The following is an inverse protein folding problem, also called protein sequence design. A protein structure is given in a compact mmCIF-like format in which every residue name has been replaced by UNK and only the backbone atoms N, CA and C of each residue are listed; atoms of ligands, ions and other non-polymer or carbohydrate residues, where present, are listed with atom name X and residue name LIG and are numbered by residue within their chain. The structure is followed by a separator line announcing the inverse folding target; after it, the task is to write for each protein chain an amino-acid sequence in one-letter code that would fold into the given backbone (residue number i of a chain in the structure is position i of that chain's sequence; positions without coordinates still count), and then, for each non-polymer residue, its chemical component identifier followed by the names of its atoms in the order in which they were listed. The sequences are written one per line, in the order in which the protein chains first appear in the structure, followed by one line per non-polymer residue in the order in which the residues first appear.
data_IF_986133012909
#
_entry.id   IF_986133012909
#
_cell.length_a   1.000
_cell.length_b   1.000
_cell.length_c   1.000
_cell.angle_alpha   90.00
_cell.angle_beta   90.00
_cell.angle_gamma   90.00
#
_symmetry.space_group_name_H-M   'P 1'
#
loop_
_entity.id
_entity.type
_entity.pdbx_description
1 polymer ?
#
# COMPACT_ATOMS: atom_id res chain seq x y z
N UNK A 1 20.39 38.17 -8.29
CA UNK A 1 19.87 37.09 -7.37
C UNK A 1 20.14 35.72 -8.43
N UNK A 2 20.89 34.69 -7.71
CA UNK A 2 21.56 33.93 -8.19
C UNK A 2 20.39 32.67 -7.52
N UNK A 3 19.90 32.09 -8.30
CA UNK A 3 19.03 30.56 -8.31
C UNK A 3 19.80 29.82 -7.21
N UNK A 4 19.43 29.65 -5.51
CA UNK A 4 19.44 28.27 -5.18
C UNK A 4 20.23 27.16 -5.35
N UNK A 5 21.51 26.83 -5.84
CA UNK A 5 21.43 25.67 -6.72
C UNK A 5 20.92 24.42 -5.97
N UNK A 6 20.33 23.13 -6.51
CA UNK A 6 19.95 22.85 -6.09
C UNK A 6 20.88 21.66 -4.67
N UNK A 7 20.63 21.46 -3.76
CA UNK A 7 21.40 20.45 -2.74
C UNK A 7 21.27 19.42 -3.34
N UNK A 8 22.64 19.18 -3.81
CA UNK A 8 22.75 17.14 -4.00
C UNK A 8 23.28 16.75 -2.76
N UNK A 9 22.31 16.07 -2.04
CA UNK A 9 22.30 15.17 -1.09
C UNK A 9 23.58 13.75 -1.23
N UNK A 10 24.65 13.98 -0.74
CA UNK A 10 25.84 13.23 -0.83
C UNK A 10 25.83 12.24 -0.55
N UNK A 11 25.65 12.61 1.16
CA UNK A 11 25.68 11.26 2.14
C UNK A 11 24.53 10.74 2.84
N UNK A 12 23.87 12.38 2.87
CA UNK A 12 22.58 11.94 3.37
C UNK A 12 21.04 11.17 2.80
N UNK A 13 20.26 10.64 3.24
CA UNK A 13 18.92 9.75 2.26
C UNK A 13 17.28 10.76 2.50
N UNK A 14 16.94 10.77 1.34
CA UNK A 14 15.18 11.18 1.94
C UNK A 14 14.24 9.95 2.43
N UNK A 15 13.58 10.56 3.34
CA UNK A 15 12.84 9.32 3.75
C UNK A 15 11.93 8.78 2.84
N UNK A 16 11.04 7.67 2.52
CA UNK A 16 10.31 6.70 1.84
C UNK A 16 9.37 7.39 1.50
N UNK A 17 8.68 7.78 0.60
CA UNK A 17 7.54 7.85 -0.02
C UNK A 17 6.41 7.45 0.70
N UNK A 18 5.55 8.57 1.84
CA UNK A 18 4.71 8.33 3.44
C UNK A 18 3.57 7.78 2.02
N UNK A 19 2.66 8.36 1.56
CA UNK A 19 1.79 7.46 1.36
C UNK A 19 1.27 5.73 1.07
N UNK A 20 1.89 4.60 1.00
CA UNK A 20 1.77 3.76 0.85
C UNK A 20 1.91 3.45 2.46
N UNK A 21 2.55 3.82 3.67
CA UNK A 21 2.46 4.00 4.87
C UNK A 21 0.96 4.08 5.53
N UNK A 22 0.84 5.30 5.39
CA UNK A 22 -0.43 5.97 5.56
C UNK A 22 -1.72 4.77 4.55
N UNK A 23 -1.56 4.71 3.53
CA UNK A 23 -2.87 3.97 2.88
C UNK A 23 -3.27 2.52 3.84
N UNK A 24 -1.69 1.74 3.79
CA UNK A 24 -1.88 0.22 4.79
C UNK A 24 -2.96 0.75 6.01
N UNK A 25 -2.55 1.59 6.63
CA UNK A 25 -3.63 1.94 8.01
C UNK A 25 -4.78 2.43 7.92
N UNK A 26 -5.66 3.53 6.54
CA UNK A 26 -6.44 3.98 6.23
C UNK A 26 -7.21 2.39 5.29
N UNK A 27 -7.09 1.45 4.64
CA UNK A 27 -7.63 0.61 4.59
C UNK A 27 -8.14 -0.11 5.17
N UNK A 28 -7.11 -0.30 6.55
CA UNK A 28 -7.28 -0.89 7.40
C UNK A 28 -8.74 -0.54 8.39
N UNK A 29 -8.75 0.38 8.50
CA UNK A 29 -9.44 1.29 9.49
C UNK A 29 -11.22 1.38 8.79
N UNK A 30 -10.98 1.92 7.51
CA UNK A 30 -12.52 2.03 6.50
C UNK A 30 -12.45 1.21 5.51
N UNK A 31 -11.70 0.38 5.12
CA UNK A 31 -12.14 -1.05 4.63
C UNK A 31 -13.08 -2.43 5.16
N UNK A 32 -11.59 -2.80 5.87
CA UNK A 32 -11.17 -4.34 6.51
C UNK A 32 -12.21 -4.37 7.51
N UNK A 33 -12.46 -3.18 8.50
CA UNK A 33 -12.81 -3.52 9.82
C UNK A 33 -14.44 -3.30 9.31
N UNK A 34 -15.13 -1.93 8.73
CA UNK A 34 -16.49 -1.86 8.59
C UNK A 34 -17.19 -2.96 8.49
N UNK A 35 -16.35 -3.34 7.23
CA UNK A 35 -17.36 -4.93 6.20
C UNK A 35 -17.06 -5.66 7.08
N UNK A 36 -15.92 -5.87 7.33
CA UNK A 36 -15.95 -7.47 8.35
C UNK A 36 -16.94 -7.53 9.63
N UNK A 37 -17.21 -6.21 9.95
CA UNK A 37 -18.15 -6.05 10.98
C UNK A 37 -19.47 -6.57 10.87
N UNK A 38 -19.98 -5.89 9.48
CA UNK A 38 -20.97 -5.69 8.84
C UNK A 38 -21.16 -7.25 8.35
N UNK A 39 -20.48 -8.10 7.77
CA UNK A 39 -20.46 -9.63 7.39
C UNK A 39 -20.70 -10.18 8.90
N UNK A 40 -20.64 -9.50 10.13
CA UNK A 40 -20.50 -10.35 11.42
C UNK A 40 -22.15 -10.46 12.09
N UNK A 41 -22.20 -9.21 11.76
CA UNK A 41 -23.75 -8.44 12.12
C UNK A 41 -25.20 -9.26 11.68
N UNK A 42 -24.44 -9.71 10.07
CA UNK A 42 -25.63 -10.08 8.97
C UNK A 42 -25.28 -11.61 9.97
N UNK A 43 -24.63 -12.13 10.26
CA UNK A 43 -24.34 -13.71 10.47
C UNK A 43 -24.98 -13.69 11.68
N UNK A 44 -24.71 -12.60 12.68
CA UNK A 44 -24.77 -13.02 14.14
C UNK A 44 -26.86 -12.71 14.13
N UNK A 45 -27.38 -11.92 13.34
CA UNK A 45 -29.19 -11.58 13.52
C UNK A 45 -29.40 -12.97 13.17
N UNK A 46 -28.98 -13.99 12.34
CA UNK A 46 -29.39 -15.53 11.68
C UNK A 46 -28.64 -16.76 12.27
N UNK A 47 -27.65 -16.04 13.55
CA UNK A 47 -27.71 -16.75 14.91
C UNK A 47 -27.86 -18.12 14.82
N UNK A 48 -29.50 -17.74 15.75
CA UNK A 48 -29.94 -18.85 15.84
C UNK A 48 -30.93 -19.97 14.92
N UNK A 49 -30.73 -19.49 13.66
CA UNK A 49 -30.99 -20.08 12.91
C UNK A 49 -29.85 -21.47 11.90
N UNK A 50 -28.48 -20.11 12.20
CA UNK A 50 -27.64 -20.99 11.51
C UNK A 50 -26.08 -20.63 12.42
N UNK A 51 -25.83 -21.25 13.39
CA UNK A 51 -24.92 -21.34 13.94
C UNK A 51 -23.49 -22.14 13.76
N UNK A 52 -23.69 -22.53 13.15
CA UNK A 52 -22.21 -22.93 12.37
C UNK A 52 -21.88 -22.29 11.04
N UNK A 53 -22.63 -21.05 10.72
CA UNK A 53 -22.20 -20.11 9.46
C UNK A 53 -21.46 -18.93 10.54
N UNK A 54 -21.62 -18.26 11.75
CA UNK A 54 -21.41 -17.19 12.53
C UNK A 54 -20.04 -18.25 13.37
N UNK A 55 -20.01 -19.20 13.45
CA UNK A 55 -19.04 -20.05 14.25
C UNK A 55 -17.65 -20.32 12.86
N UNK A 56 -18.16 -20.48 11.44
CA UNK A 56 -16.61 -20.58 10.74
C UNK A 56 -16.20 -18.80 10.42
N UNK A 57 -17.22 -18.08 10.22
CA UNK A 57 -16.80 -16.49 9.64
C UNK A 57 -15.98 -16.00 11.24
N UNK A 58 -16.49 -16.28 13.06
CA UNK A 58 -15.52 -16.57 13.69
C UNK A 58 -14.27 -16.72 13.79
N UNK A 59 -13.84 -17.83 13.24
CA UNK A 59 -12.82 -18.69 12.80
C UNK A 59 -12.08 -17.73 11.79
N UNK A 60 -12.58 -17.66 10.64
CA UNK A 60 -12.06 -16.67 9.64
C UNK A 60 -11.65 -15.22 9.85
N UNK A 61 -12.29 -14.80 10.85
CA UNK A 61 -11.91 -13.37 11.56
C UNK A 61 -10.29 -13.99 12.22
N UNK A 62 -10.00 -14.90 13.40
CA UNK A 62 -9.18 -15.64 13.61
C UNK A 62 -7.92 -15.12 13.09
N UNK A 63 -7.89 -15.74 11.75
CA UNK A 63 -7.26 -15.73 10.96
C UNK A 63 -6.74 -14.47 10.26
N UNK A 64 -7.90 -13.84 10.04
CA UNK A 64 -7.55 -12.21 9.10
C UNK A 64 -6.81 -11.32 9.75
N UNK A 65 -7.26 -10.96 11.53
CA UNK A 65 -6.71 -10.42 12.75
C UNK A 65 -4.91 -11.11 12.58
N UNK A 66 -4.66 -12.14 12.78
CA UNK A 66 -3.68 -12.60 13.00
C UNK A 66 -2.35 -11.96 11.55
N UNK A 67 -3.20 -12.41 10.09
CA UNK A 67 -2.45 -11.54 9.24
C UNK A 67 -2.05 -10.67 8.50
N UNK A 68 -3.27 -9.47 8.90
CA UNK A 68 -3.17 -8.25 8.85
C UNK A 68 -1.83 -7.85 10.01
N UNK A 69 -1.80 -8.15 11.18
CA UNK A 69 -0.98 -7.89 12.16
C UNK A 69 0.38 -7.49 11.31
N UNK A 70 0.42 -8.74 10.54
CA UNK A 70 1.71 -8.43 10.02
C UNK A 70 1.93 -7.87 9.12
N UNK A 71 1.52 -6.95 8.59
CA UNK A 71 1.20 -5.87 7.69
C UNK A 71 1.92 -4.17 8.87
N UNK A 72 1.37 -4.33 9.80
CA UNK A 72 1.77 -3.15 10.81
C UNK A 72 3.10 -3.25 11.56
N UNK A 73 3.84 -4.32 11.21
CA UNK A 73 5.49 -4.59 11.54
C UNK A 73 6.13 -3.61 10.61
N UNK A 74 5.38 -3.32 8.98
CA UNK A 74 6.20 -2.57 8.19
C UNK A 74 6.48 -1.49 8.62
N UNK A 75 5.16 -0.94 9.13
CA UNK A 75 5.19 0.68 9.99
C UNK A 75 6.02 0.67 11.29
N UNK A 76 6.31 -0.05 12.14
CA UNK A 76 6.62 0.01 13.24
C UNK A 76 8.21 -0.14 12.93
N UNK A 77 8.78 -0.97 11.70
CA UNK A 77 10.16 -0.92 11.21
C UNK A 77 10.65 0.34 10.71
N UNK A 78 9.25 0.80 9.91
CA UNK A 78 9.47 2.24 8.89
C UNK A 78 10.14 3.52 10.42
N UNK A 79 9.31 3.04 11.38
CA UNK A 79 9.05 4.36 12.28
C UNK A 79 10.67 4.13 13.23
N UNK A 80 11.08 3.05 13.36
CA UNK A 80 12.23 2.78 14.16
C UNK A 80 13.68 3.27 12.82
N UNK A 81 12.89 2.85 11.79
CA UNK A 81 14.55 3.36 10.52
C UNK A 81 14.49 5.28 10.32
N UNK A 82 12.93 5.44 10.82
CA UNK A 82 13.17 7.41 11.01
C UNK A 82 13.68 7.94 12.28
N UNK A 83 14.10 6.86 13.48
CA UNK A 83 14.06 7.56 14.35
C UNK A 83 15.72 7.37 14.74
N UNK A 84 15.99 6.36 13.95
CA UNK A 84 17.57 5.73 13.74
C UNK A 84 18.36 7.43 12.83
N UNK A 85 17.45 7.68 11.78
CA UNK A 85 18.20 8.61 11.12
C UNK A 85 18.26 10.15 12.03
N UNK A 86 17.27 10.30 12.71
CA UNK A 86 17.39 11.53 13.52
C UNK A 86 18.88 11.28 14.45
N UNK A 87 18.99 10.32 14.88
CA UNK A 87 20.46 9.97 15.32
C UNK A 87 21.48 9.92 14.86
N UNK A 88 21.59 9.77 13.20
CA UNK A 88 22.64 10.04 12.42
C UNK A 88 22.70 11.71 12.63
N UNK A 89 21.47 12.49 12.79
CA UNK A 89 22.01 13.99 12.76
C UNK A 89 22.51 14.46 13.98
N UNK A 90 21.52 14.18 14.76
CA UNK A 90 22.26 14.44 16.35
C UNK A 90 24.05 14.08 16.41
N UNK A 91 24.49 12.77 16.28
CA UNK A 91 25.51 12.49 16.34
C UNK A 91 26.90 13.47 15.43
N UNK A 92 26.55 13.79 14.58
CA UNK A 92 26.72 14.68 13.01
C UNK A 92 27.21 16.33 14.13
N UNK A 93 26.03 16.84 14.82
CA UNK A 93 25.85 17.67 15.57
C UNK A 93 26.98 18.16 16.23
N UNK A 94 27.26 16.49 17.02
CA UNK A 94 28.12 16.76 17.72
C UNK A 94 29.46 16.04 17.55
N UNK A 95 29.41 15.91 16.49
CA UNK A 95 31.16 15.79 15.64
C UNK A 95 31.93 14.35 16.24
N UNK A 96 30.20 13.11 16.42
CA UNK A 96 30.79 11.92 17.01
C UNK A 96 30.62 10.97 15.59
N UNK A 97 31.10 9.78 15.92
CA UNK A 97 30.63 9.40 14.89
C UNK A 97 29.50 8.32 14.36
N UNK A 98 28.90 8.09 13.11
CA UNK A 98 27.48 7.89 12.99
C UNK A 98 27.34 6.82 12.42
N UNK A 99 28.61 5.77 12.56
CA UNK A 99 28.10 4.29 12.10
C UNK A 99 27.36 3.44 12.74
N UNK A 100 27.05 3.87 14.30
CA UNK A 100 26.27 2.84 15.08
C UNK A 100 25.24 3.71 14.64
N UNK A 101 24.82 4.82 14.11
CA UNK A 101 23.30 5.17 13.79
C UNK A 101 22.88 4.34 12.28
N UNK A 102 23.67 4.91 11.45
CA UNK A 102 23.80 3.82 10.07
C UNK A 102 23.72 2.75 10.11
N UNK A 103 24.36 2.14 10.96
CA UNK A 103 23.57 0.54 11.06
C UNK A 103 22.35 -0.13 11.91
N UNK A 104 22.01 1.11 12.56
CA UNK A 104 20.92 0.99 13.02
C UNK A 104 19.53 1.18 12.16
N UNK A 105 19.74 2.02 11.10
CA UNK A 105 18.86 2.40 9.93
C UNK A 105 18.93 1.58 9.14
N UNK A 106 19.84 0.91 8.67
CA UNK A 106 20.26 -0.32 7.81
C UNK A 106 19.63 -1.61 8.36
N UNK A 107 19.38 -1.76 9.63
CA UNK A 107 18.84 -3.07 10.07
C UNK A 107 17.54 -2.14 10.46
N UNK A 108 17.08 -1.59 10.79
CA UNK A 108 15.63 -1.33 10.62
C UNK A 108 15.09 -1.28 9.16
N UNK A 109 15.25 -1.00 8.31
CA UNK A 109 15.09 -0.79 6.80
C UNK A 109 15.13 -2.51 6.39
N UNK A 110 16.45 -3.08 7.16
CA UNK A 110 16.17 -4.45 6.44
C UNK A 110 14.99 -5.54 6.87
N UNK A 111 14.46 -5.53 8.39
CA UNK A 111 13.62 -6.22 8.92
C UNK A 111 12.28 -5.30 8.57
N UNK A 112 12.10 -3.83 8.09
CA UNK A 112 11.05 -3.75 7.68
C UNK A 112 10.59 -4.71 5.91
N UNK A 113 11.76 -4.34 5.41
CA UNK A 113 11.73 -5.08 3.95
C UNK A 113 11.21 -6.05 4.16
N UNK A 114 11.82 -6.95 5.07
CA UNK A 114 11.67 -8.48 5.49
C UNK A 114 10.20 -8.76 5.79
N UNK A 115 9.46 -7.72 6.52
CA UNK A 115 8.25 -7.88 7.06
C UNK A 115 7.01 -7.05 5.69
N UNK A 116 7.27 -6.58 4.92
CA UNK A 116 7.02 -6.51 4.00
C UNK A 116 6.73 -7.86 2.98
N UNK A 117 7.84 -8.23 2.77
CA UNK A 117 7.39 -10.01 2.21
C UNK A 117 6.52 -10.44 3.04
N UNK A 118 6.67 -10.61 4.16
CA UNK A 118 5.98 -11.56 5.03
C UNK A 118 4.29 -10.88 5.42
N UNK A 119 3.73 -10.03 4.75
CA UNK A 119 2.76 -8.92 4.80
C UNK A 119 2.14 -9.09 3.83
N UNK A 120 3.10 -9.29 2.21
CA UNK A 120 2.11 -9.75 0.73
C UNK A 120 1.62 -11.20 1.25
N UNK A 121 2.87 -12.60 1.81
CA UNK A 121 2.45 -13.50 1.76
C UNK A 121 1.03 -13.76 2.87
N UNK A 122 0.96 -12.87 3.81
CA UNK A 122 0.06 -13.08 4.81
C UNK A 122 -1.44 -12.37 4.16
N UNK A 123 -1.19 -11.41 2.83
CA UNK A 123 -2.59 -10.96 2.01
C UNK A 123 -2.71 -11.74 1.39
N UNK A 124 -2.16 -12.61 0.94
CA UNK A 124 -2.73 -13.98 0.06
C UNK A 124 -3.21 -15.15 0.83
N UNK A 125 -2.91 -15.44 1.91
CA UNK A 125 -3.71 -15.84 2.81
C UNK A 125 -5.00 -14.93 3.48
N UNK A 126 -5.06 -13.84 3.64
CA UNK A 126 -6.21 -13.37 4.11
C UNK A 126 -7.35 -13.49 3.11
N UNK A 127 -6.93 -13.34 1.86
CA UNK A 127 -7.67 -13.36 0.66
C UNK A 127 -8.22 -14.60 0.55
N UNK A 128 -7.40 -15.65 0.51
CA UNK A 128 -7.89 -17.27 0.13
C UNK A 128 -8.86 -17.79 1.71
N UNK A 129 -8.89 -17.18 2.81
CA UNK A 129 -9.76 -17.56 4.26
C UNK A 129 -10.91 -16.83 4.03
N UNK A 130 -10.59 -15.56 3.49
CA UNK A 130 -12.23 -14.69 3.00
C UNK A 130 -13.10 -15.45 2.33
N UNK A 131 -12.37 -15.70 0.97
CA UNK A 131 -13.00 -16.51 0.02
C UNK A 131 -13.87 -18.11 0.03
N UNK A 132 -12.40 -18.76 0.93
CA UNK A 132 -13.33 -19.93 1.09
C UNK A 132 -14.14 -19.80 2.55
N UNK A 133 -14.28 -18.49 3.43
CA UNK A 133 -15.32 -18.78 4.28
C UNK A 133 -16.55 -18.12 3.63
N UNK A 134 -16.57 -17.25 2.95
CA UNK A 134 -17.70 -17.02 1.92
C UNK A 134 -18.34 -18.07 1.79
N UNK A 135 -17.34 -19.18 0.89
CA UNK A 135 -17.95 -20.18 -0.21
C UNK A 135 -18.66 -21.37 1.06
N UNK A 136 -18.05 -21.47 2.21
CA UNK A 136 -18.63 -22.51 3.09
C UNK A 136 -19.61 -22.21 3.94
N UNK A 137 -19.96 -20.53 4.49
CA UNK A 137 -20.90 -20.01 4.92
C UNK A 137 -22.23 -19.98 3.96
N UNK A 138 -22.28 -19.41 2.41
CA UNK A 138 -23.33 -19.64 1.58
C UNK A 138 -23.91 -21.11 2.05
N UNK A 139 -22.95 -22.08 1.36
CA UNK A 139 -23.27 -23.55 1.22
C UNK A 139 -23.86 -24.05 2.58
N UNK A 140 -24.00 -23.76 3.92
CA UNK A 140 -24.56 -23.61 5.19
C UNK A 140 -25.52 -23.05 5.03
N UNK A 141 -25.70 -21.55 4.79
CA UNK A 141 -27.20 -21.43 4.24
C UNK A 141 -28.22 -21.68 3.19
N UNK A 142 -27.31 -22.40 2.42
CA UNK A 142 -27.97 -23.21 1.54
C UNK A 142 -28.90 -24.09 1.53
N UNK A 143 -28.35 -25.06 3.22
CA UNK A 143 -28.39 -25.99 3.29
C UNK A 143 -29.78 -25.78 4.69
N UNK A 144 -30.21 -24.84 4.83
CA UNK A 144 -30.67 -24.49 6.37
C UNK A 144 -31.62 -23.72 5.93
N UNK A 145 -32.33 -23.00 4.68
CA UNK A 145 -32.93 -21.81 4.13
C UNK A 145 -33.65 -22.81 3.28
N UNK A 146 -35.06 -22.53 3.07
CA UNK A 146 -35.61 -22.69 1.87
C UNK A 146 -34.93 -22.18 0.42
N UNK A 147 -34.72 -22.75 -0.33
CA UNK A 147 -34.16 -22.54 -1.84
C UNK A 147 -35.08 -21.16 -2.51
N UNK A 148 -34.39 -19.90 -2.36
CA UNK A 148 -35.01 -18.99 -2.49
C UNK A 148 -35.18 -17.79 -1.46
N UNK A 149 -34.63 -18.25 -0.37
CA UNK A 149 -35.29 -17.56 0.77
C UNK A 149 -34.07 -16.59 1.05
N UNK A 150 -34.11 -15.40 0.48
CA UNK A 150 -33.43 -14.01 1.34
C UNK A 150 -32.64 -14.00 2.86
N UNK A 151 -31.24 -14.55 2.32
CA UNK A 151 -30.60 -14.20 3.81
C UNK A 151 -30.13 -12.98 4.04
N UNK A 152 -30.33 -12.08 5.20
CA UNK A 152 -29.06 -10.91 5.59
C UNK A 152 -27.72 -10.93 4.76
N UNK A 153 -27.24 -11.69 5.06
CA UNK A 153 -25.88 -11.96 4.47
C UNK A 153 -25.77 -12.33 2.68
N UNK A 154 -26.62 -12.53 2.39
CA UNK A 154 -26.85 -12.95 0.61
C UNK A 154 -27.59 -11.35 0.38
N UNK A 155 -27.48 -10.54 0.91
CA UNK A 155 -27.97 -9.13 0.39
C UNK A 155 -26.72 -8.37 -0.55
N UNK A 156 -27.43 -7.19 -1.30
CA UNK A 156 -27.10 -6.98 -2.42
C UNK A 156 -25.40 -5.85 -1.82
N UNK A 157 -26.05 -5.56 -0.87
CA UNK A 157 -24.60 -4.48 0.21
C UNK A 157 -23.68 -5.71 0.82
N UNK A 158 -24.08 -6.78 1.29
CA UNK A 158 -22.78 -7.72 1.91
C UNK A 158 -22.04 -8.07 0.89
N UNK A 159 -23.23 -8.60 -0.06
CA UNK A 159 -21.66 -9.32 -1.56
C UNK A 159 -20.95 -7.52 -2.09
N UNK A 160 -21.31 -6.61 -2.14
CA UNK A 160 -20.79 -5.52 -2.05
C UNK A 160 -19.36 -5.17 -1.17
N UNK A 161 -20.02 -5.55 0.18
CA UNK A 161 -19.08 -5.36 1.01
C UNK A 161 -17.94 -6.54 0.95
N UNK A 162 -17.97 -7.60 0.69
CA UNK A 162 -16.96 -8.86 0.26
C UNK A 162 -16.02 -8.05 -0.86
N UNK A 163 -16.73 -7.86 -2.48
CA UNK A 163 -15.92 -7.15 -2.90
C UNK A 163 -14.90 -5.57 -3.10
N UNK A 164 -15.17 -5.05 -2.21
CA UNK A 164 -14.82 -3.81 -1.39
C UNK A 164 -13.27 -4.35 -0.85
N UNK A 165 -13.81 -5.67 0.41
CA UNK A 165 -12.87 -6.16 0.96
C UNK A 165 -11.53 -6.29 -0.09
N UNK A 166 -12.02 -7.49 -0.96
CA UNK A 166 -11.66 -7.97 -2.17
C UNK A 166 -10.35 -6.93 -2.88
N UNK A 167 -10.98 -5.81 -3.23
CA UNK A 167 -10.19 -5.08 -3.79
C UNK A 167 -9.51 -3.92 -3.17
N UNK A 168 -9.80 -3.89 -2.09
CA UNK A 168 -8.55 -3.73 -1.01
C UNK A 168 -7.83 -4.53 -0.62
N UNK A 169 -7.86 -6.05 -0.81
CA UNK A 169 -6.84 -6.46 -0.71
C UNK A 169 -5.43 -6.33 -1.80
N UNK A 170 -6.11 -6.28 -3.17
CA UNK A 170 -5.43 -6.16 -4.26
C UNK A 170 -4.47 -4.59 -3.95
N UNK A 171 -4.99 -3.56 -3.53
CA UNK A 171 -4.72 -2.50 -3.24
C UNK A 171 -3.55 -2.64 -2.32
N UNK A 172 -3.69 -3.11 -1.38
CA UNK A 172 -2.88 -3.39 -0.09
C UNK A 172 -1.29 -4.02 -0.60
N UNK A 173 -1.71 -4.88 -1.38
CA UNK A 173 -0.68 -5.72 -1.58
C UNK A 173 0.54 -4.21 -2.66
N UNK A 174 -0.25 -4.31 -3.47
CA UNK A 174 0.95 -2.94 -4.17
C UNK A 174 1.65 -2.04 -3.30
N UNK A 175 0.78 -1.58 -2.31
CA UNK A 175 0.79 -0.96 -1.09
C UNK A 175 2.32 -1.18 -0.66
N UNK A 176 2.13 -2.24 0.23
CA UNK A 176 3.34 -3.37 0.77
C UNK A 176 4.51 -3.73 -0.17
N UNK A 177 4.21 -3.80 -1.58
CA UNK A 177 5.34 -4.32 -2.56
C UNK A 177 6.33 -2.42 -2.43
N UNK A 178 5.13 -1.52 -2.56
CA UNK A 178 5.95 -0.01 -2.38
C UNK A 178 6.50 0.32 -1.81
N UNK A 179 6.19 -0.33 -0.37
CA UNK A 179 6.78 -0.29 0.77
C UNK A 179 7.91 -1.16 0.91
N UNK A 180 8.33 -2.26 0.48
CA UNK A 180 9.47 -3.20 0.46
C UNK A 180 10.38 -2.58 -0.37
N UNK A 181 9.94 -1.72 -1.93
CA UNK A 181 11.22 -1.60 -2.43
C UNK A 181 11.71 0.05 -2.10
N UNK A 182 11.36 0.62 -0.99
CA UNK A 182 11.71 1.47 -0.42
C UNK A 182 12.88 1.65 0.30
N UNK A 183 12.04 0.64 1.47
CA UNK A 183 13.11 -0.18 2.54
C UNK A 183 13.67 -0.89 1.80
N UNK A 184 14.12 -1.21 0.57
CA UNK A 184 15.68 -2.30 -0.28
C UNK A 184 16.17 -0.84 -0.35
N UNK A 185 15.42 0.15 -1.24
CA UNK A 185 16.37 1.14 -1.20
C UNK A 185 17.19 1.86 -0.62
N UNK A 186 16.17 1.95 0.95
CA UNK A 186 17.36 2.11 2.45
C UNK A 186 18.19 1.27 2.70
N UNK A 187 18.00 0.38 2.61
CA UNK A 187 19.14 -1.07 2.83
C UNK A 187 20.80 -0.95 2.00
N UNK A 188 20.20 -0.40 0.52
CA UNK A 188 21.29 -0.49 -0.18
C UNK A 188 22.10 0.93 -0.03
N UNK A 189 21.53 2.15 0.96
CA UNK A 189 21.89 3.41 0.81
C UNK A 189 23.06 3.29 1.84
N UNK A 190 22.00 2.66 3.09
CA UNK A 190 23.08 2.42 4.68
C UNK A 190 24.14 1.05 4.83
N UNK A 191 24.23 0.18 3.56
CA UNK A 191 24.95 -1.01 3.83
C UNK A 191 26.72 -0.66 3.88
N UNK A 192 27.25 0.45 3.68
CA UNK A 192 28.43 1.10 3.91
C UNK A 192 27.98 1.63 5.38
N UNK A 193 28.83 1.11 6.56
CA UNK A 193 28.32 2.15 8.19
C UNK A 193 29.33 3.48 7.84
N UNK A 194 30.08 3.46 7.30
CA UNK A 194 31.28 4.82 7.06
C UNK A 194 31.09 5.70 5.96
N UNK A 195 29.08 5.49 5.34
CA UNK A 195 28.70 6.51 4.09
C UNK A 195 28.66 8.29 4.46
N UNK A 196 28.44 8.28 5.79
CA UNK A 196 28.20 9.46 6.40
C UNK A 196 29.41 10.18 6.61
N UNK A 197 30.52 9.42 7.49
CA UNK A 197 31.52 9.72 8.19
C UNK A 197 32.57 10.38 6.98
N UNK A 198 32.73 9.35 5.84
CA UNK A 198 33.29 9.53 4.71
C UNK A 198 33.36 10.90 3.50
N UNK A 199 32.28 11.38 3.47
CA UNK A 199 31.73 12.38 2.86
C UNK A 199 30.68 13.79 4.08
N UNK A 200 31.09 13.87 4.68
CA UNK A 200 30.13 14.89 5.81
C UNK A 200 29.00 15.74 4.81
N UNK A 201 28.01 15.53 4.81
CA UNK A 201 27.10 16.69 4.78
C UNK A 201 27.24 18.34 5.40
N UNK A 202 26.62 19.21 4.70
CA UNK A 202 26.48 20.34 5.13
C UNK A 202 26.19 20.35 5.91
N UNK A 203 25.85 21.08 7.34
CA UNK A 203 24.62 22.04 7.99
C UNK A 203 23.19 21.92 7.84
N UNK A 204 23.24 22.65 6.30
CA UNK A 204 22.32 23.02 5.73
C UNK A 204 21.56 21.89 5.29
N UNK A 205 22.25 21.16 4.52
CA UNK A 205 21.66 19.73 3.76
C UNK A 205 21.23 18.42 5.32
N UNK A 206 22.09 18.61 6.13
CA UNK A 206 21.84 17.96 7.71
C UNK A 206 20.29 18.50 8.05
N UNK A 207 19.94 19.70 8.04
CA UNK A 207 19.02 20.43 8.81
C UNK A 207 17.70 19.91 7.70
N UNK A 208 17.78 19.87 6.72
CA UNK A 208 17.00 19.63 5.75
C UNK A 208 16.49 18.64 5.75
N UNK A 209 17.10 17.73 5.73
CA UNK A 209 17.28 15.94 5.55
C UNK A 209 16.88 15.13 7.27
N UNK A 210 16.70 16.31 8.32
CA UNK A 210 16.46 16.11 9.86
C UNK A 210 14.56 16.50 9.04
N UNK A 211 14.37 17.23 8.85
CA UNK A 211 13.12 18.17 8.91
C UNK A 211 11.63 17.11 7.96
N UNK A 212 12.64 16.02 7.25
CA UNK A 212 11.95 15.57 6.16
C UNK A 212 12.11 14.37 6.98
N UNK A 213 12.47 13.62 7.43
CA UNK A 213 12.28 12.32 8.41
C UNK A 213 11.82 12.73 9.77
N UNK A 214 11.74 13.99 10.67
CA UNK A 214 10.78 14.57 11.28
C UNK A 214 9.39 14.68 10.83
N UNK A 215 9.03 14.86 10.06
CA UNK A 215 7.72 15.07 9.06
C UNK A 215 7.37 13.32 8.96
N UNK A 216 8.55 12.75 8.38
CA UNK A 216 8.01 11.49 7.78
C UNK A 216 7.53 10.70 8.90
N UNK A 217 8.68 10.81 10.18
CA UNK A 217 8.31 10.07 11.85
C UNK A 217 7.04 10.59 12.18
N UNK A 218 6.69 12.07 12.30
CA UNK A 218 5.41 12.55 13.17
C UNK A 218 4.44 12.20 12.52
N UNK A 219 4.01 11.47 10.91
CA UNK A 219 2.93 11.41 10.68
C UNK A 219 2.35 10.01 10.86
N UNK A 220 3.75 8.48 10.92
CA UNK A 220 3.63 7.40 11.29
C UNK A 220 3.65 6.90 12.75
N UNK A 221 3.94 7.98 12.89
CA UNK A 221 4.12 7.30 14.90
C UNK A 221 3.05 6.86 15.40
N UNK A 222 3.00 5.94 16.00
CA UNK A 222 1.93 4.89 16.63
C UNK A 222 0.79 4.33 15.98
N UNK A 223 0.99 4.38 14.38
CA UNK A 223 0.12 3.63 13.41
C UNK A 223 0.24 2.31 13.68
N UNK A 224 1.50 1.85 13.77
CA UNK A 224 1.19 0.57 13.96
C UNK A 224 0.71 0.04 15.29
N UNK A 225 0.58 0.85 16.70
CA UNK A 225 -0.22 0.58 17.47
C UNK A 225 -1.57 0.59 17.24
N UNK A 226 -1.95 1.82 16.23
CA UNK A 226 -3.01 1.68 16.14
C UNK A 226 -3.92 0.46 15.20
N UNK A 227 -2.89 0.21 14.43
CA UNK A 227 -3.27 -0.97 13.38
C UNK A 227 -2.88 -2.00 14.61
N UNK A 228 -2.31 -2.65 15.31
CA UNK A 228 -2.79 -3.61 16.00
C UNK A 228 -3.67 -3.84 16.39
N UNK A 229 -4.33 -2.49 16.93
CA UNK A 229 -5.52 -2.58 17.62
C UNK A 229 -7.26 -2.35 16.80
N UNK A 230 -6.85 -2.14 15.82
CA UNK A 230 -7.82 -2.28 14.38
C UNK A 230 -7.92 -3.73 14.38
N UNK A 231 -6.58 -4.00 14.53
CA UNK A 231 -6.97 -5.99 13.46
C UNK A 231 -7.42 -6.67 15.19
N UNK A 232 -7.24 -6.49 16.30
CA UNK A 232 -8.11 -6.99 17.05
C UNK A 232 -9.66 -6.99 17.51
N UNK A 233 -10.05 -5.09 16.42
CA UNK A 233 -11.36 -5.34 16.59
C UNK A 233 -12.00 -5.52 15.53
N UNK A 234 -10.99 -6.40 14.57
CA UNK A 234 -11.49 -7.30 13.05
C UNK A 234 -11.68 -8.75 13.67
N UNK A 235 -11.22 -9.20 15.03
CA UNK A 235 -12.35 -10.06 15.82
C UNK A 235 -12.81 -10.07 16.84
N UNK A 236 -13.03 -9.37 17.76
CA UNK A 236 -13.27 -9.37 19.18
C UNK A 236 -14.10 -7.40 18.77
N UNK A 237 -14.35 -6.85 17.90
CA UNK A 237 -15.46 -5.69 18.47
C UNK A 237 -15.48 -5.08 19.53
N UNK A 238 -15.30 -4.05 19.57
CA UNK A 238 -15.14 -3.49 20.82
C UNK A 238 -16.68 -3.42 21.41
N UNK A 239 -17.21 -3.44 22.41
CA UNK A 239 -18.63 -3.07 22.91
C UNK A 239 -19.08 -1.64 22.71
N UNK A 240 -18.35 -0.88 22.35
CA UNK A 240 -19.11 0.66 22.37
C UNK A 240 -20.13 0.52 20.88
N UNK A 241 -19.59 -0.35 19.96
CA UNK A 241 -20.38 -0.45 18.90
C UNK A 241 -21.72 -1.61 18.97
N UNK A 242 -21.70 -2.20 19.96
CA UNK A 242 -23.04 -2.40 20.23
C UNK A 242 -24.73 -1.49 20.14
N UNK A 243 -25.16 -1.42 19.26
CA UNK A 243 -26.30 -0.02 19.35
C UNK A 243 -27.27 -0.09 20.75
N UNK A 244 -26.93 -0.59 21.82
CA UNK A 244 -27.25 -0.29 23.28
C UNK A 244 -26.53 0.64 23.79
N UNK A 245 -25.05 1.01 23.47
CA UNK A 245 -23.91 1.73 23.61
C UNK A 245 -23.86 2.98 23.90
N UNK A 246 -24.90 3.73 23.08
CA UNK A 246 -25.40 4.60 23.06
C UNK A 246 -26.42 5.78 24.33
N UNK A 247 -26.07 4.29 25.31
CA UNK A 247 -26.98 5.12 26.95
C UNK A 247 -26.00 5.31 27.92
N UNK A 248 -25.09 4.56 27.70
CA UNK A 248 -23.82 4.80 29.15
C UNK A 248 -22.53 5.39 29.34
N UNK A 249 -22.06 6.06 28.21
CA UNK A 249 -20.82 6.98 28.14
C UNK A 249 -20.97 8.35 27.16
N UNK A 250 -20.53 8.87 28.26
CA UNK A 250 -20.19 10.45 27.50
C UNK A 250 -18.76 10.39 26.90
N UNK A 251 -19.17 10.38 25.47
CA UNK A 251 -17.67 10.55 24.25
C UNK A 251 -16.62 10.85 24.98
N UNK A 252 -15.47 10.63 25.03
CA UNK A 252 -14.24 11.27 25.66
C UNK A 252 -13.97 12.13 23.85
N UNK A 253 -13.83 13.01 23.68
CA UNK A 253 -14.05 13.49 21.71
C UNK A 253 -12.77 14.12 22.55
N UNK A 254 -11.64 12.96 21.96
CA UNK A 254 -10.21 13.43 21.30
C UNK A 254 -10.34 12.95 19.61
N UNK A 255 -11.20 13.89 18.76
CA UNK A 255 -10.14 13.82 17.51
C UNK A 255 -8.93 13.26 17.19
N UNK A 256 -8.53 12.45 17.13
CA UNK A 256 -7.10 11.85 16.67
C UNK A 256 -6.64 13.00 15.93
N UNK A 257 -5.83 13.52 16.19
CA UNK A 257 -4.80 14.05 15.31
C UNK A 257 -4.05 14.49 14.06
N UNK A 258 -4.51 13.33 13.78
CA UNK A 258 -4.23 12.88 12.47
C UNK A 258 -5.35 13.44 11.48
N UNK A 259 -6.52 13.21 11.49
CA UNK A 259 -7.64 13.50 11.10
C UNK A 259 -7.56 15.21 10.41
N UNK A 260 -6.96 15.84 11.31
CA UNK A 260 -6.77 17.09 11.73
C UNK A 260 -5.56 17.67 10.83
N UNK A 261 -4.80 17.09 10.51
CA UNK A 261 -3.46 17.00 9.96
C UNK A 261 -3.48 16.74 8.54
N UNK A 262 -4.65 15.38 7.92
CA UNK A 262 -5.10 15.15 6.70
C UNK A 262 -5.64 16.53 5.93
N UNK A 263 -6.54 16.82 6.26
CA UNK A 263 -7.68 18.04 6.45
C UNK A 263 -6.57 19.05 5.86
N UNK A 264 -5.85 19.26 6.39
CA UNK A 264 -4.78 20.65 6.42
C UNK A 264 -4.07 20.09 4.65
N UNK A 265 -3.61 18.67 4.53
CA UNK A 265 -2.72 18.17 3.45
C UNK A 265 -3.34 18.26 1.76
N UNK A 266 -5.06 17.66 2.29
CA UNK A 266 -5.51 18.12 0.93
C UNK A 266 -5.89 18.96 0.40
N UNK A 267 -6.17 19.94 1.26
CA UNK A 267 -6.04 21.24 1.02
C UNK A 267 -5.29 21.98 0.43
N UNK A 268 -3.83 21.85 1.29
CA UNK A 268 -3.17 22.30 0.18
C UNK A 268 -2.63 21.49 -0.95
N UNK A 269 -2.48 20.33 -1.40
CA UNK A 269 -2.84 19.60 -2.24
C UNK A 269 -3.56 19.99 -3.87
N UNK A 270 -4.56 20.52 -2.79
CA UNK A 270 -5.82 21.48 -3.38
C UNK A 270 -5.86 22.46 -4.20
N UNK A 271 -5.17 23.24 -3.29
CA UNK A 271 -4.59 24.84 -3.62
C UNK A 271 -3.31 24.70 -4.73
N UNK A 272 -2.55 23.56 -4.30
CA UNK A 272 -1.10 23.46 -5.68
C UNK A 272 -1.87 22.88 -6.95
N UNK A 273 -2.63 22.24 -7.11
CA UNK A 273 -3.47 21.20 -7.76
C UNK A 273 -4.24 22.84 -9.13
N UNK A 274 -4.61 23.62 -8.74
CA UNK A 274 -5.36 25.17 -9.03
C UNK A 274 -4.58 25.90 -9.55
N UNK A 275 -3.16 26.28 -9.14
CA UNK A 275 -2.30 27.07 -9.63
C UNK A 275 -1.58 26.39 -10.37
N UNK A 276 -1.49 24.98 -10.97
CA UNK A 276 -0.77 24.62 -12.39
C UNK A 276 -1.99 24.44 -13.42
N UNK A 277 -2.95 25.31 -13.42
CA UNK A 277 -4.10 24.97 -14.54
C UNK A 277 -3.99 26.81 -15.40
N UNK A 278 -3.24 27.20 -14.69
CA UNK A 278 -3.41 28.93 -15.36
C UNK A 278 -2.05 29.23 -16.16
N UNK A 279 -1.94 28.78 -17.36
CA UNK A 279 -1.64 28.85 -18.95
C UNK A 279 -1.83 30.16 -18.57
N UNK A 280 -0.90 31.17 -19.27
CA UNK A 280 -0.87 32.68 -19.38
C UNK A 280 -1.47 32.39 -21.35
N UNK A 281 -2.42 33.60 -21.88
CA UNK A 281 -2.50 33.64 -23.57
C UNK A 281 -3.36 34.88 -22.83
N UNK A 282 -3.06 35.89 -23.27
CA UNK A 282 -1.82 36.43 -24.04
C UNK A 282 -2.15 37.90 -23.80
N UNK A 283 -1.16 38.75 -24.57
CA UNK A 283 -1.27 40.57 -24.19
C UNK A 283 -1.96 40.86 -25.86
N UNK A 284 -2.18 41.90 -25.55
CA UNK A 284 -2.58 42.54 -26.57
C UNK A 284 -1.75 43.09 -27.44
N UNK A 285 -2.03 42.83 -28.65
CA UNK A 285 -0.99 43.89 -29.72
C UNK A 285 -1.95 44.25 -31.52
N UNK A 286 -2.75 44.94 -31.72
CA UNK A 286 -3.59 45.51 -32.96
C UNK A 286 -2.29 45.32 -34.24
N UNK A 287 -3.18 45.41 -34.86
CA UNK A 287 -2.56 44.93 -36.87
C UNK A 287 -1.81 46.58 -37.16
N UNK A 288 -0.74 45.88 -37.29
CA UNK A 288 -0.04 47.13 -38.59
C UNK A 288 0.69 45.84 -39.31
N UNK A 289 1.17 46.32 -40.45
CA UNK A 289 1.88 45.65 -41.84
C UNK A 289 2.89 45.49 -42.43
N UNK A 290 3.40 44.58 -42.76
CA UNK A 290 4.29 44.06 -43.36
C UNK A 290 4.88 44.99 -43.79
N UNK A 291 6.66 44.87 -45.03
CA UNK A 291 6.94 43.72 -45.67
C UNK A 291 8.33 43.29 -45.98
N UNK A 292 8.73 41.91 -46.55
CA UNK A 292 9.76 41.69 -47.26
C UNK A 292 11.15 41.47 -46.60
N UNK A 293 11.90 40.67 -46.49
CA UNK A 293 12.72 40.05 -47.69
C UNK A 293 13.54 38.96 -47.53
N UNK A 294 13.64 37.45 -48.04
CA UNK A 294 14.38 36.47 -47.96
C UNK A 294 14.89 35.79 -47.27
N UNK A 295 15.39 34.83 -47.47
CA UNK A 295 15.90 33.62 -48.63
C UNK A 295 16.44 32.49 -47.97
N UNK A 296 16.86 31.59 -48.81
CA UNK A 296 17.06 30.61 -48.66
C UNK A 296 17.61 29.56 -47.17
N UNK A 297 17.43 28.44 -47.25
CA UNK A 297 17.71 26.95 -48.19
C UNK A 297 18.23 25.65 -47.62
N UNK A 298 17.32 24.74 -47.66
CA UNK A 298 17.72 23.13 -47.91
C UNK A 298 19.19 23.03 -46.89
N UNK A 299 19.34 21.59 -45.88
CA UNK A 299 19.15 20.57 -46.63
C UNK A 299 19.47 19.63 -45.51
N UNK A 300 18.48 18.32 -45.70
CA UNK A 300 18.53 16.96 -44.70
C UNK A 300 19.18 16.18 -44.32
N UNK A 301 20.42 14.84 -44.29
CA UNK A 301 20.77 14.17 -44.62
C UNK A 301 20.48 12.95 -43.35
N UNK A 302 20.08 11.85 -43.42
CA UNK A 302 20.62 10.79 -42.69
C UNK A 302 21.98 9.98 -43.05
N UNK A 303 22.91 9.33 -42.07
CA UNK A 303 23.43 7.70 -42.89
C UNK A 303 23.63 7.25 -41.64
N UNK A 304 23.11 5.86 -41.44
CA UNK A 304 23.78 5.01 -40.96
C UNK A 304 23.99 3.98 -42.57
N UNK A 305 25.12 2.97 -42.24
CA UNK A 305 25.62 1.72 -40.87
C UNK A 305 26.57 1.21 -41.15
N UNK A 306 26.91 -0.30 -40.55
CA UNK A 306 27.84 -1.84 -40.86
C UNK A 306 29.03 -1.63 -39.50
N UNK A 307 28.60 -3.25 -38.66
CA UNK A 307 28.72 -3.90 -38.85
C UNK A 307 30.21 -5.03 -39.24
N UNK A 308 30.96 -5.80 -38.39
CA UNK A 308 31.69 -6.48 -38.52
C UNK A 308 31.83 -7.40 -37.13
N UNK A 309 31.56 -8.92 -36.45
CA UNK A 309 32.09 -10.09 -36.62
C UNK A 309 33.43 -10.10 -36.93
N UNK A 310 34.17 -11.30 -36.36
CA UNK A 310 33.78 -12.42 -35.28
C UNK A 310 34.92 -12.96 -34.30
N UNK A 311 35.28 -13.79 -33.75
CA UNK A 311 35.26 -15.39 -33.80
C UNK A 311 35.02 -16.22 -32.74
N UNK A 312 34.80 -17.44 -32.32
CA UNK A 312 34.76 -18.18 -31.42
C UNK A 312 35.78 -18.96 -31.39
N UNK A 313 36.29 -20.14 -30.57
CA UNK A 313 34.94 -21.05 -30.34
C UNK A 313 34.80 -22.12 -29.76
N UNK A 314 34.11 -23.16 -29.24
CA UNK A 314 33.40 -24.78 -29.05
C UNK A 314 33.66 -25.21 -27.45
N UNK A 315 32.65 -26.00 -26.90
CA UNK A 315 32.44 -27.20 -27.38
C UNK A 315 30.89 -27.69 -26.45
N UNK A 316 29.72 -27.53 -27.11
CA UNK A 316 29.14 -28.99 -27.33
C UNK A 316 28.69 -30.49 -26.58
N UNK A 317 27.46 -30.30 -26.06
CA UNK A 317 26.60 -31.47 -26.19
C UNK A 317 25.19 -31.68 -26.24
N UNK A 318 24.68 -32.44 -27.22
CA UNK A 318 23.54 -32.47 -27.54
C UNK A 318 22.73 -34.17 -27.05
N UNK A 319 21.93 -34.11 -26.89
CA UNK A 319 20.92 -35.47 -27.10
C UNK A 319 19.53 -35.49 -27.12
N UNK A 320 18.77 -36.40 -27.83
CA UNK A 320 17.23 -35.92 -28.37
C UNK A 320 15.96 -36.33 -27.65
N UNK A 321 15.07 -36.08 -27.68
CA UNK A 321 13.84 -36.51 -27.41
C UNK A 321 13.20 -37.71 -28.30
N UNK A 322 12.20 -38.90 -28.05
CA UNK A 322 10.57 -38.19 -28.87
C UNK A 322 9.54 -39.13 -27.66
N UNK A 323 8.29 -38.11 -27.34
CA UNK A 323 7.31 -38.11 -27.95
C UNK A 323 6.33 -39.11 -26.68
N UNK A 324 5.55 -38.86 -26.16
CA UNK A 324 3.59 -38.75 -26.32
C UNK A 324 3.22 -37.46 -25.09
N UNK A 325 2.26 -36.87 -26.02
CA UNK A 325 0.98 -36.45 -25.12
C UNK A 325 -0.35 -37.21 -24.88
N UNK A 326 -1.35 -36.89 -24.08
CA UNK A 326 -2.36 -36.23 -24.35
C UNK A 326 -2.70 -35.52 -23.19
N UNK A 327 -2.63 -34.06 -24.04
CA UNK A 327 -3.86 -32.77 -23.27
C UNK A 327 -4.72 -32.71 -22.60
N UNK A 328 -4.51 -32.66 -21.08
CA UNK A 328 -5.85 -31.77 -20.01
C UNK A 328 -5.23 -30.26 -20.19
N UNK A 329 -5.68 -29.40 -21.40
CA UNK A 329 -5.90 -27.85 -21.26
C UNK A 329 -6.51 -27.71 -19.79
N UNK A 330 -5.37 -26.46 -19.54
CA UNK A 330 -6.43 -26.11 -18.77
C UNK A 330 -7.69 -25.56 -18.95
N UNK A 331 -8.75 -25.99 -18.13
CA UNK A 331 -10.36 -25.39 -18.17
C UNK A 331 -9.82 -23.94 -18.03
N UNK A 332 -10.56 -22.61 -18.53
CA UNK A 332 -10.71 -21.64 -18.75
C UNK A 332 -11.17 -20.85 -17.26
N UNK A 333 -10.38 -20.46 -16.16
CA UNK A 333 -10.33 -19.88 -15.21
C UNK A 333 -11.16 -18.98 -14.87
N UNK A 334 -12.61 -19.42 -14.78
CA UNK A 334 -13.64 -18.10 -14.65
C UNK A 334 -13.01 -17.26 -13.35
N UNK A 335 -12.80 -16.22 -13.63
CA UNK A 335 -12.35 -14.92 -13.02
C UNK A 335 -13.43 -14.95 -11.67
N UNK A 336 -12.37 -14.85 -10.27
CA UNK A 336 -13.47 -15.77 -9.13
C UNK A 336 -14.38 -14.09 -9.14
N UNK A 337 -14.27 -13.07 -9.57
CA UNK A 337 -15.67 -12.36 -9.36
C UNK A 337 -16.51 -12.71 -10.06
N UNK A 338 -16.48 -13.59 -11.50
CA UNK A 338 -18.00 -13.90 -11.78
C UNK A 338 -17.97 -15.20 -11.28
N UNK A 339 -17.23 -16.11 -10.67
CA UNK A 339 -17.77 -16.89 -9.47
C UNK A 339 -18.78 -16.61 -8.91
N UNK A 340 -18.39 -15.79 -8.03
CA UNK A 340 -18.65 -14.41 -6.56
C UNK A 340 -20.23 -14.24 -7.00
N UNK A 341 -20.21 -13.86 -8.02
CA UNK A 341 -21.50 -13.40 -8.73
C UNK A 341 -22.70 -13.88 -8.95
N UNK A 342 -21.78 -15.69 -9.86
CA UNK A 342 -22.94 -16.79 -9.39
C UNK A 342 -23.82 -17.15 -8.71
N UNK A 343 -22.54 -17.13 -7.44
CA UNK A 343 -22.92 -17.79 -6.13
C UNK A 343 -24.10 -16.82 -5.55
N UNK A 344 -23.67 -15.30 -5.54
CA UNK A 344 -23.96 -14.31 -4.53
C UNK A 344 -25.55 -13.39 -5.51
N UNK A 345 -25.21 -13.34 -6.70
CA UNK A 345 -26.72 -13.04 -7.18
C UNK A 345 -28.07 -14.07 -6.91
N UNK A 346 -28.88 -13.80 -6.16
CA UNK A 346 -30.06 -14.19 -6.42
C UNK A 346 -30.70 -14.69 -7.68
N UNK A 347 -30.62 -16.25 -8.01
CA UNK A 347 -30.90 -16.66 -9.46
C UNK A 347 -32.28 -16.13 -9.27
N UNK A 348 -32.78 -15.14 -10.32
CA UNK A 348 -33.74 -14.63 -10.88
C UNK A 348 -33.76 -15.22 -12.53
N UNK A 349 -33.82 -16.54 -12.65
CA UNK A 349 -34.35 -16.65 -14.26
C UNK A 349 -35.69 -17.47 -14.13
N UNK A 350 -36.84 -16.69 -14.91
CA UNK A 350 -38.13 -16.52 -14.60
C UNK A 350 -38.63 -17.61 -15.09
#
# INVERSE_FOLDING_TARGET
MASPQPLVCTSLHLPPDIQPFLRIHEISLHVFLPNLDRLRLALEADRDINPEATKIFYETRKVLRKELRKAFKVLHFAQEAALAYSKIIEALSERKSTQDAVYNVHRAAYTGRRCAEKAQEGMTVFRSELESAVIRVSATLDTNYKKGSKTPLTSTENTQSVSEILNAIDEFDVLLQQCHDHLATLVSQTKDKNCVDSSPPSEEEAQVILAKWKTFFDNIKGLWMDGVEIANQIQLPSLDNHPEASKIHKPRKKVPLWRTLFQRQIKRDSVRSTNVLRAPNDPEAAFVTSPSNGSHELQANMVTPALNLAEGPMTSRITEFPHADPTNGPSPKIPFRKRLFLFLAPKFIV
#
